data_IF_335927285957
#
_entry.id   IF_335927285957
#
_cell.length_a   1.000
_cell.length_b   1.000
_cell.length_c   1.000
_cell.angle_alpha   90.00
_cell.angle_beta   90.00
_cell.angle_gamma   90.00
#
_symmetry.space_group_name_H-M   'P 1'
#
loop_
_entity.id
_entity.type
_entity.pdbx_description
1 polymer ?
#
# COMPACT_ATOMS: atom_id res chain seq x y z
N UNK A 1 -0.24 11.04 -11.67
CA UNK A 1 -0.19 9.03 -11.02
C UNK A 1 1.22 9.13 -11.28
N UNK A 2 1.73 8.70 -10.25
CA UNK A 2 3.15 8.34 -10.30
C UNK A 2 3.37 6.92 -10.30
N UNK A 3 2.57 5.97 -10.53
CA UNK A 3 2.73 4.67 -10.27
C UNK A 3 0.95 3.80 -10.69
N UNK A 4 1.57 3.23 -11.79
CA UNK A 4 0.40 2.24 -12.65
C UNK A 4 1.01 0.90 -12.51
N UNK A 5 0.63 0.06 -11.87
CA UNK A 5 1.14 -1.36 -12.15
C UNK A 5 0.46 -1.81 -13.48
N UNK A 6 1.18 -2.34 -14.71
CA UNK A 6 0.50 -2.82 -15.76
C UNK A 6 0.28 -4.04 -15.45
N UNK A 7 0.97 -5.02 -14.56
CA UNK A 7 1.32 -6.01 -14.71
C UNK A 7 0.11 -6.94 -13.20
N UNK A 8 -0.78 -6.00 -13.01
CA UNK A 8 -1.65 -6.46 -11.33
C UNK A 8 -2.24 -8.10 -11.94
N UNK A 9 -2.06 -8.92 -12.01
CA UNK A 9 -2.33 -10.40 -12.17
C UNK A 9 -3.75 -9.90 -11.05
N UNK A 10 -4.86 -10.76 -11.92
CA UNK A 10 -5.90 -10.97 -11.27
C UNK A 10 -5.94 -12.21 -10.29
N UNK A 11 -5.49 -11.62 -8.81
CA UNK A 11 -5.46 -13.02 -8.14
C UNK A 11 -6.89 -13.49 -7.57
N UNK A 12 -7.61 -14.75 -7.78
CA UNK A 12 -8.70 -15.58 -7.03
C UNK A 12 -8.63 -14.96 -5.64
N UNK A 13 -9.60 -14.42 -5.29
CA UNK A 13 -10.49 -13.95 -3.74
C UNK A 13 -9.39 -12.65 -3.06
N UNK A 14 -9.33 -12.23 -4.15
CA UNK A 14 -8.75 -11.04 -3.78
C UNK A 14 -10.24 -9.45 -4.05
N UNK A 15 -9.41 -8.55 -3.33
CA UNK A 15 -10.49 -7.63 -3.50
C UNK A 15 -9.47 -6.33 -3.51
N UNK A 16 -10.63 -4.98 -4.22
CA UNK A 16 -9.89 -3.68 -4.12
C UNK A 16 -9.67 -3.13 -2.79
N UNK A 17 -8.53 -2.36 -2.04
CA UNK A 17 -8.36 -2.14 -1.10
C UNK A 17 -7.72 -0.37 -1.19
N UNK A 18 -8.06 0.65 -0.91
CA UNK A 18 -8.18 1.89 -1.34
C UNK A 18 -7.54 2.27 -0.10
N UNK A 19 -6.28 2.31 0.21
CA UNK A 19 -5.60 2.83 1.50
C UNK A 19 -5.36 4.43 0.96
N UNK A 20 -5.78 5.17 2.39
CA UNK A 20 -5.41 6.51 2.40
C UNK A 20 -4.99 7.03 3.68
N UNK A 21 -4.37 8.46 3.95
CA UNK A 21 -3.75 9.00 4.73
C UNK A 21 -4.59 9.02 6.13
N UNK A 22 -4.52 8.70 6.95
CA UNK A 22 -4.89 8.75 8.50
C UNK A 22 -5.24 9.84 8.65
N UNK A 23 -4.45 11.01 8.53
CA UNK A 23 -4.50 12.59 8.62
C UNK A 23 -5.46 13.89 7.64
N UNK A 24 -4.82 13.70 6.53
CA UNK A 24 -5.52 14.55 5.43
C UNK A 24 -6.32 13.47 5.07
N UNK A 25 -6.49 12.13 4.92
CA UNK A 25 -7.72 11.55 4.00
C UNK A 25 -7.38 11.40 2.41
N UNK A 26 -6.15 11.42 2.24
CA UNK A 26 -5.83 11.55 0.61
C UNK A 26 -5.80 10.09 0.21
N UNK A 27 -6.23 10.14 -0.91
CA UNK A 27 -6.13 8.85 -1.26
C UNK A 27 -4.48 8.23 -2.11
N UNK A 28 -3.91 7.43 -1.34
CA UNK A 28 -2.55 7.15 -1.54
C UNK A 28 -2.27 5.94 -2.52
N UNK A 29 -2.85 4.78 -2.07
CA UNK A 29 -2.45 3.65 -3.62
C UNK A 29 -3.75 2.56 -3.14
N UNK A 30 -4.01 2.26 -4.36
CA UNK A 30 -4.93 1.05 -4.48
C UNK A 30 -4.33 -0.27 -4.72
N UNK A 31 -4.83 -1.35 -3.64
CA UNK A 31 -3.86 -2.14 -3.13
C UNK A 31 -4.87 -3.64 -3.30
N UNK A 32 -4.28 -4.58 -3.94
CA UNK A 32 -4.55 -5.74 -3.88
C UNK A 32 -4.79 -6.52 -3.05
N UNK A 33 -6.01 -6.81 -1.95
CA UNK A 33 -5.85 -7.47 -0.77
C UNK A 33 -6.39 -9.03 -1.05
N UNK A 34 -6.12 -9.92 -0.46
CA UNK A 34 -5.80 -11.17 -0.68
C UNK A 34 -6.30 -11.63 0.84
N UNK A 35 -7.27 -12.43 1.24
CA UNK A 35 -7.91 -12.83 2.56
C UNK A 35 -8.93 -11.58 3.35
N UNK A 36 -9.31 -12.22 4.28
CA UNK A 36 -10.23 -11.32 5.31
C UNK A 36 -9.05 -10.29 6.29
N UNK A 37 -9.28 -9.69 6.92
CA UNK A 37 -8.42 -8.97 7.74
C UNK A 37 -7.97 -7.82 7.54
N UNK A 38 -7.20 -7.06 8.55
CA UNK A 38 -6.39 -5.61 8.65
C UNK A 38 -5.39 -5.78 7.69
N UNK A 39 -4.93 -4.57 6.98
CA UNK A 39 -3.89 -4.91 6.44
C UNK A 39 -2.65 -4.19 7.00
N UNK A 40 -1.80 -5.17 7.77
CA UNK A 40 -0.92 -5.25 8.56
C UNK A 40 0.76 -4.96 7.63
N UNK A 41 0.71 -5.61 6.09
CA UNK A 41 1.89 -5.05 4.85
C UNK A 41 1.03 -4.59 3.84
N UNK A 42 1.64 -3.93 3.26
CA UNK A 42 1.42 -3.54 1.83
C UNK A 42 2.48 -4.33 0.71
N UNK A 43 2.90 -5.13 -0.10
CA UNK A 43 3.54 -5.26 -0.85
C UNK A 43 3.40 -5.17 -1.73
N UNK A 44 4.41 -4.33 -2.70
CA UNK A 44 4.63 -3.53 -4.01
C UNK A 44 4.44 -4.34 -4.74
N UNK A 45 4.35 -5.87 -5.09
CA UNK A 45 3.74 -6.44 -6.43
C UNK A 45 2.04 -6.63 -6.20
N UNK A 46 2.01 -6.20 -5.17
CA UNK A 46 0.17 -6.19 -5.13
C UNK A 46 -0.51 -4.90 -5.69
N UNK A 47 0.44 -3.93 -5.38
CA UNK A 47 -0.21 -2.34 -5.54
C UNK A 47 -0.41 -1.96 -7.17
N UNK A 48 -2.14 -1.85 -7.33
CA UNK A 48 -1.88 -1.50 -8.31
C UNK A 48 -1.92 -0.33 -8.87
N UNK A 49 -2.04 0.61 -8.31
CA UNK A 49 -1.99 2.06 -8.50
C UNK A 49 -1.38 3.09 -7.19
N UNK A 50 -1.01 4.32 -7.50
CA UNK A 50 -0.17 4.93 -6.25
C UNK A 50 -0.14 6.46 -6.42
N UNK A 51 -0.42 7.34 -6.17
CA UNK A 51 -0.02 8.58 -6.12
C UNK A 51 1.32 8.81 -5.33
N UNK A 52 2.26 8.12 -5.04
CA UNK A 52 3.44 8.34 -4.75
C UNK A 52 4.91 7.41 -5.25
N UNK A 53 5.79 7.69 -4.84
CA UNK A 53 6.92 7.10 -5.32
C UNK A 53 7.28 5.72 -4.39
N UNK A 54 7.37 4.17 -4.91
CA UNK A 54 7.14 3.11 -4.10
C UNK A 54 8.43 3.05 -3.61
N UNK A 55 9.77 3.81 -3.99
CA UNK A 55 11.65 3.71 -3.91
C UNK A 55 11.97 3.70 -2.86
N UNK A 56 10.97 4.36 -1.98
CA UNK A 56 11.56 5.28 -0.78
C UNK A 56 9.96 4.83 0.58
N UNK A 57 10.66 4.78 1.68
CA UNK A 57 9.57 4.98 2.45
C UNK A 57 8.07 5.28 2.16
N UNK A 58 7.21 4.75 2.61
CA UNK A 58 5.46 5.14 2.53
C UNK A 58 5.29 6.70 3.38
N UNK A 59 5.30 7.60 2.61
CA UNK A 59 4.93 9.20 3.08
C UNK A 59 3.79 9.37 2.08
N UNK A 60 3.01 10.25 3.19
CA UNK A 60 1.55 11.28 2.45
C UNK A 60 2.41 11.90 1.77
N UNK A 61 1.76 12.23 0.45
CA UNK A 61 2.74 13.54 -0.63
C UNK A 61 1.73 14.92 0.01
N UNK A 62 0.89 14.92 0.85
CA UNK A 62 -0.08 16.11 1.40
C UNK A 62 0.36 16.54 2.80
N UNK A 63 0.82 15.66 3.33
CA UNK A 63 0.74 16.05 4.86
C UNK A 63 1.99 15.52 5.20
N UNK A 64 3.31 14.96 4.35
CA UNK A 64 4.53 14.30 4.95
C UNK A 64 4.47 13.11 6.10
N UNK A 65 3.16 12.58 6.25
CA UNK A 65 2.83 11.95 7.56
C UNK A 65 3.19 10.08 7.07
N UNK A 66 4.25 9.98 7.44
CA UNK A 66 4.39 8.75 7.57
C UNK A 66 3.36 7.07 8.08
N UNK A 67 3.12 6.54 6.89
CA UNK A 67 2.31 5.77 6.45
C UNK A 67 2.99 4.19 6.78
N UNK A 68 3.75 3.86 6.46
CA UNK A 68 4.87 2.72 7.09
C UNK A 68 6.02 2.67 6.42
N UNK A 69 6.69 1.49 6.96
CA UNK A 69 8.38 1.31 6.76
C UNK A 69 8.42 0.80 5.60
N UNK A 70 9.36 0.80 4.65
CA UNK A 70 9.85 -0.28 3.63
C UNK A 70 10.60 -1.20 4.56
N UNK A 71 10.47 -2.64 4.05
CA UNK A 71 10.63 -3.62 4.76
C UNK A 71 11.10 -5.09 3.82
N UNK A 72 11.80 -5.54 3.65
CA UNK A 72 12.48 -7.02 3.00
C UNK A 72 12.41 -8.05 3.35
N UNK A 73 11.37 -8.61 2.82
CA UNK A 73 11.12 -9.73 3.46
C UNK A 73 12.10 -10.89 3.10
N UNK A 74 13.33 -11.05 3.78
CA UNK A 74 14.47 -12.23 3.46
C UNK A 74 13.90 -13.46 3.43
N UNK A 75 12.61 -14.42 3.46
CA UNK A 75 12.52 -15.68 2.87
C UNK A 75 11.69 -15.39 1.55
N UNK A 76 11.44 -14.58 0.62
CA UNK A 76 11.14 -14.33 -0.61
C UNK A 76 11.69 -13.06 -1.40
N UNK A 77 12.43 -12.46 -1.08
CA UNK A 77 13.06 -10.92 -1.78
C UNK A 77 11.98 -10.34 -2.21
N UNK A 78 11.00 -10.10 -1.29
CA UNK A 78 9.66 -9.61 -1.67
C UNK A 78 9.73 -8.40 -0.89
N UNK A 79 9.83 -7.08 -1.57
CA UNK A 79 9.41 -5.74 -0.83
C UNK A 79 8.17 -5.11 -0.56
N UNK A 80 7.96 -4.92 0.45
CA UNK A 80 6.84 -4.79 1.22
C UNK A 80 6.88 -3.21 2.15
N UNK A 81 5.77 -2.92 2.61
CA UNK A 81 5.62 -1.84 3.70
C UNK A 81 5.41 -2.45 4.91
N UNK A 82 5.63 -1.94 5.69
CA UNK A 82 5.31 -2.53 7.03
C UNK A 82 4.05 -1.08 7.66
N UNK A 83 2.99 -1.41 7.87
CA UNK A 83 2.02 -0.49 7.43
C UNK A 83 1.97 0.05 9.22
N UNK A 84 1.73 1.62 9.71
CA UNK A 84 1.72 2.14 10.90
C UNK A 84 0.32 2.16 11.90
N UNK A 85 -0.07 1.53 12.28
CA UNK A 85 -1.29 1.52 12.91
C UNK A 85 -1.65 2.67 13.31
N UNK A 86 -2.65 3.37 13.05
CA UNK A 86 -3.55 4.64 12.99
C UNK A 86 -2.85 5.58 12.01
N UNK A 87 -1.89 5.48 11.47
CA UNK A 87 -1.73 6.32 10.48
C UNK A 87 -2.28 6.11 9.13
N UNK A 88 -2.63 5.17 8.70
CA UNK A 88 -3.28 5.17 7.54
C UNK A 88 -4.94 4.50 7.87
N UNK A 89 -5.65 4.73 6.61
CA UNK A 89 -7.04 4.56 7.16
C UNK A 89 -7.45 3.34 5.11
N UNK A 90 -8.11 2.58 5.75
CA UNK A 90 -8.42 1.69 4.33
C UNK A 90 -10.20 1.62 3.84
N UNK A 91 -10.06 1.82 3.00
CA UNK A 91 -11.23 1.67 2.47
C UNK A 91 -11.80 0.37 1.34
N UNK A 92 -12.67 -0.18 0.95
CA UNK A 92 -12.94 -1.53 0.36
C UNK A 92 -14.17 -1.09 -0.72
#
# INVERSE_FOLDING_TARGET
MIYKNLNSKKIKGSYILMVSCGICKTDIVEYQKVGKGRLLRLYIDRIIKGSIDFSKDLVCPKCENKLGDKIVMKKRDKKAYRMIRGRYNTRQ
#
